data_IF_312368235960
#
_entry.id   IF_312368235960
#
_cell.length_a   1.000
_cell.length_b   1.000
_cell.length_c   1.000
_cell.angle_alpha   90.00
_cell.angle_beta   90.00
_cell.angle_gamma   90.00
#
_symmetry.space_group_name_H-M   'P 1'
#
loop_
_entity.id
_entity.type
_entity.pdbx_description
1 polymer ?
#
# COMPACT_ATOMS: atom_id res chain seq x y z
N UNK A 1 4.73 11.77 -41.15
CA UNK A 1 3.86 11.38 -39.99
C UNK A 1 3.58 12.39 -38.61
N UNK A 2 2.96 13.42 -38.19
CA UNK A 2 3.45 14.55 -37.44
C UNK A 2 3.09 14.35 -35.85
N UNK A 3 3.62 13.56 -35.32
CA UNK A 3 4.09 13.43 -33.63
C UNK A 3 3.35 14.43 -32.92
N UNK A 4 2.22 13.88 -32.46
CA UNK A 4 1.37 15.07 -31.45
C UNK A 4 1.60 13.94 -29.73
N UNK A 5 2.64 15.38 -29.24
CA UNK A 5 2.76 15.47 -28.48
C UNK A 5 1.99 16.05 -26.68
N UNK A 6 0.99 15.27 -25.95
CA UNK A 6 -0.34 15.42 -25.21
C UNK A 6 0.15 15.73 -23.86
N UNK A 7 -0.08 16.45 -23.19
CA UNK A 7 0.67 16.60 -21.29
C UNK A 7 -0.55 16.62 -21.03
N UNK A 8 -1.30 15.53 -20.02
CA UNK A 8 -2.41 15.35 -19.50
C UNK A 8 -1.90 15.71 -17.60
N UNK A 9 -2.43 17.01 -16.97
CA UNK A 9 -2.76 17.90 -16.30
C UNK A 9 -4.01 17.78 -15.26
N UNK A 10 -4.07 16.99 -14.02
CA UNK A 10 -5.26 16.75 -13.18
C UNK A 10 -5.52 18.19 -12.71
N UNK A 11 -6.23 19.05 -12.77
CA UNK A 11 -6.37 20.13 -12.49
C UNK A 11 -7.72 20.03 -10.84
N UNK A 12 -8.14 18.64 -10.86
CA UNK A 12 -8.97 18.95 -9.63
C UNK A 12 -8.61 17.45 -9.02
N UNK A 13 -8.23 16.70 -8.47
CA UNK A 13 -7.95 15.79 -7.50
C UNK A 13 -9.11 14.99 -6.80
N UNK A 14 -9.44 13.80 -7.41
CA UNK A 14 -10.41 13.06 -6.35
C UNK A 14 -11.13 12.88 -5.27
N UNK A 15 -12.16 13.40 -4.40
CA UNK A 15 -12.35 13.41 -3.37
C UNK A 15 -13.95 12.68 -2.98
N UNK A 16 -14.19 11.64 -3.60
CA UNK A 16 -14.59 10.82 -3.40
C UNK A 16 -13.95 9.76 -2.19
N UNK A 17 -13.80 9.15 -1.31
CA UNK A 17 -13.59 8.21 -0.30
C UNK A 17 -14.00 6.29 -0.41
N UNK A 18 -13.87 6.23 -0.64
CA UNK A 18 -13.60 4.74 -0.73
C UNK A 18 -13.48 3.69 0.10
N UNK A 19 -12.40 3.98 0.76
CA UNK A 19 -12.01 3.26 1.88
C UNK A 19 -11.33 4.04 2.57
N UNK A 20 -11.41 4.17 4.36
CA UNK A 20 -10.89 4.46 5.37
C UNK A 20 -10.17 3.93 6.56
N UNK A 21 -8.86 3.67 6.76
CA UNK A 21 -7.73 2.59 7.45
C UNK A 21 -7.11 3.82 8.63
N UNK A 22 -7.50 3.31 9.56
CA UNK A 22 -7.19 3.74 11.00
C UNK A 22 -5.81 2.99 11.07
N UNK A 23 -4.94 3.38 11.02
CA UNK A 23 -3.38 2.96 11.44
C UNK A 23 -2.26 4.06 11.84
N UNK A 24 -1.35 3.32 13.22
CA UNK A 24 -0.28 3.87 13.16
C UNK A 24 0.94 3.64 12.58
N UNK A 25 0.96 4.84 11.66
CA UNK A 25 2.00 4.51 10.71
C UNK A 25 3.43 5.18 10.56
N UNK A 26 3.42 5.58 11.39
CA UNK A 26 4.49 6.31 12.13
C UNK A 26 5.30 6.17 13.76
N UNK A 27 4.54 6.54 14.69
CA UNK A 27 4.79 5.99 16.51
C UNK A 27 3.62 5.91 16.79
N UNK A 28 3.85 4.76 17.93
CA UNK A 28 2.61 4.48 18.35
C UNK A 28 1.59 5.86 19.38
N UNK A 29 2.10 6.65 19.38
CA UNK A 29 1.96 7.74 20.01
C UNK A 29 0.66 8.40 18.82
N UNK A 30 0.75 8.25 17.76
CA UNK A 30 0.28 9.62 17.11
C UNK A 30 -0.89 8.58 16.02
N UNK A 31 -2.41 8.72 16.19
CA UNK A 31 -3.06 7.85 15.51
C UNK A 31 -3.25 8.95 13.82
N UNK A 32 -3.28 7.94 12.89
CA UNK A 32 -3.23 8.62 11.36
C UNK A 32 -4.79 7.87 11.13
N UNK A 33 -5.35 8.34 9.69
CA UNK A 33 -6.00 7.86 8.80
C UNK A 33 -5.97 8.03 7.63
N UNK A 34 -6.04 6.93 6.76
CA UNK A 34 -5.87 6.70 5.16
C UNK A 34 -7.01 6.67 4.76
N UNK A 35 -7.20 7.54 3.82
CA UNK A 35 -8.37 7.56 2.79
C UNK A 35 -7.32 7.47 1.54
N UNK A 36 -8.50 6.04 0.93
CA UNK A 36 -8.32 5.40 -0.78
C UNK A 36 -9.39 5.94 -1.56
N UNK A 37 -8.52 6.77 -2.50
CA UNK A 37 -9.71 7.66 -3.49
C UNK A 37 -9.44 7.31 -5.06
N UNK A 38 -9.63 5.70 -5.13
CA UNK A 38 -9.41 5.59 -6.31
C UNK A 38 -8.19 5.22 -6.59
N UNK A 39 -7.42 6.53 -7.77
CA UNK A 39 -6.25 5.67 -8.01
C UNK A 39 -5.18 7.30 -6.58
N UNK A 40 -5.76 7.49 -5.77
CA UNK A 40 -4.95 8.33 -5.19
C UNK A 40 -5.24 8.05 -2.98
N UNK A 41 -4.04 8.45 -2.69
CA UNK A 41 -4.13 7.59 -0.96
C UNK A 41 -4.27 9.32 -0.54
N UNK A 42 -4.55 9.28 0.58
CA UNK A 42 -4.63 10.87 1.48
C UNK A 42 -4.23 10.48 2.67
N UNK A 43 -3.25 10.94 3.13
CA UNK A 43 -3.04 10.77 4.90
C UNK A 43 -3.47 11.60 5.54
N UNK A 44 -3.70 11.46 6.87
CA UNK A 44 -4.26 12.65 7.67
C UNK A 44 -4.06 12.58 9.01
N UNK A 45 -3.80 13.28 9.69
CA UNK A 45 -3.59 13.22 11.06
C UNK A 45 -4.53 13.47 12.00
N UNK A 46 -5.36 12.30 13.03
CA UNK A 46 -6.06 12.60 14.20
C UNK A 46 -5.69 13.60 15.27
N UNK A 47 -5.87 14.39 15.19
CA UNK A 47 -5.65 15.59 16.31
C UNK A 47 -6.46 15.17 17.79
N UNK A 48 -6.34 15.42 18.78
CA UNK A 48 -6.74 14.64 20.24
C UNK A 48 -8.02 15.25 20.47
N UNK A 49 -8.11 16.43 20.18
CA UNK A 49 -9.24 18.08 20.54
C UNK A 49 -9.85 18.62 18.91
N UNK A 50 -9.69 17.93 17.88
CA UNK A 50 -9.70 19.06 16.65
C UNK A 50 -10.33 18.10 15.80
N UNK A 51 -10.33 19.03 14.17
CA UNK A 51 -10.31 18.34 12.69
C UNK A 51 -9.39 17.39 12.58
N UNK A 52 -9.53 16.34 11.62
CA UNK A 52 -9.02 15.91 10.69
C UNK A 52 -8.14 16.83 9.88
N UNK A 53 -6.29 16.58 10.45
CA UNK A 53 -5.18 17.40 9.60
C UNK A 53 -4.70 16.89 8.62
N UNK A 54 -5.51 17.22 6.99
CA UNK A 54 -4.53 16.39 6.15
C UNK A 54 -3.18 16.87 5.74
N UNK A 55 -2.15 15.43 5.89
CA UNK A 55 -0.69 15.76 5.93
C UNK A 55 0.08 15.74 4.37
N UNK A 56 -0.55 15.15 3.46
CA UNK A 56 -0.16 14.56 1.96
C UNK A 56 -1.53 13.71 1.21
N UNK A 57 -1.02 14.22 0.10
CA UNK A 57 -2.03 13.30 -1.26
C UNK A 57 -0.90 12.57 -2.20
N UNK A 58 -0.97 11.56 -2.79
CA UNK A 58 0.06 11.05 -3.61
C UNK A 58 -0.84 9.99 -4.49
N UNK A 59 -0.86 10.27 -5.56
CA UNK A 59 -1.04 9.06 -7.16
C UNK A 59 -0.66 7.77 -6.88
N UNK A 60 -1.12 6.71 -6.72
CA UNK A 60 -0.67 5.56 -6.94
C UNK A 60 -0.86 4.87 -8.32
N UNK A 61 -0.05 4.16 -8.78
CA UNK A 61 -0.55 3.53 -10.21
C UNK A 61 -1.78 2.40 -10.11
N UNK A 62 -2.70 2.57 -11.01
CA UNK A 62 -3.89 2.25 -11.00
C UNK A 62 -5.10 2.77 -9.94
N UNK A 63 -6.23 1.84 -10.27
CA UNK A 63 -7.03 1.90 -9.02
C UNK A 63 -7.07 1.17 -8.29
N UNK A 64 -7.32 1.48 -6.86
CA UNK A 64 -7.83 0.62 -6.01
C UNK A 64 -8.72 0.25 -5.67
N UNK A 65 -8.41 -1.05 -5.64
CA UNK A 65 -9.67 -1.83 -5.37
C UNK A 65 -10.54 -2.36 -3.72
N UNK A 66 -9.28 -2.56 -3.38
CA UNK A 66 -9.45 -2.60 -1.59
C UNK A 66 -8.17 -2.34 -0.92
N UNK A 67 -8.08 -1.77 0.01
CA UNK A 67 -6.85 -1.79 1.16
C UNK A 67 -7.56 -2.28 2.96
N UNK A 68 -6.23 -2.35 3.21
CA UNK A 68 -6.38 -2.62 4.80
C UNK A 68 -5.26 -2.75 5.56
N UNK A 69 -5.00 -2.61 6.58
CA UNK A 69 -3.76 -2.58 7.56
C UNK A 69 -3.72 -3.93 8.09
N UNK A 70 -2.24 -4.40 7.78
CA UNK A 70 -1.57 -5.39 8.30
C UNK A 70 -0.32 -4.86 9.25
N UNK A 71 -0.61 -5.50 10.72
CA UNK A 71 0.17 -5.47 11.48
C UNK A 71 2.05 -6.21 11.09
N UNK A 72 2.90 -5.87 11.16
CA UNK A 72 3.82 -6.10 10.96
C UNK A 72 5.22 -6.83 11.77
N UNK A 73 5.27 -7.45 12.62
CA UNK A 73 6.35 -7.26 13.44
C UNK A 73 7.74 -7.75 12.68
N UNK A 74 8.34 -6.79 12.90
CA UNK A 74 9.78 -6.38 12.53
C UNK A 74 10.80 -7.27 13.37
N UNK A 75 11.09 -8.29 12.79
CA UNK A 75 12.19 -9.25 14.23
C UNK A 75 13.11 -8.13 13.75
N UNK A 76 14.26 -7.62 14.70
CA UNK A 76 15.00 -6.54 14.91
C UNK A 76 16.42 -6.86 13.71
N UNK A 77 16.30 -7.82 13.69
CA UNK A 77 17.61 -8.60 12.97
C UNK A 77 17.31 -9.14 11.64
N UNK A 78 16.01 -8.80 11.12
CA UNK A 78 15.62 -8.84 9.32
C UNK A 78 15.37 -7.27 8.83
N UNK A 79 16.11 -6.63 8.70
CA UNK A 79 15.96 -6.00 7.60
C UNK A 79 16.07 -6.76 6.32
N UNK A 80 15.35 -6.66 5.44
CA UNK A 80 15.07 -6.90 4.35
C UNK A 80 16.30 -7.35 3.65
N UNK A 81 17.16 -7.72 3.86
CA UNK A 81 18.36 -7.73 3.18
C UNK A 81 18.06 -8.51 1.50
N UNK A 82 17.72 -7.94 0.76
CA UNK A 82 17.44 -8.78 -0.62
C UNK A 82 18.37 -9.51 -1.56
N UNK A 83 19.01 -10.44 -0.76
CA UNK A 83 20.31 -11.12 -1.07
C UNK A 83 19.98 -12.19 -2.54
N UNK A 84 20.59 -11.89 -3.44
CA UNK A 84 20.11 -12.33 -4.92
C UNK A 84 20.35 -13.95 -5.21
N UNK A 85 20.82 -14.36 -4.36
CA UNK A 85 21.60 -15.81 -4.33
C UNK A 85 20.75 -17.39 -4.39
N UNK A 86 19.55 -17.17 -3.86
CA UNK A 86 19.07 -18.46 -4.25
C UNK A 86 17.96 -18.62 -5.22
N UNK A 87 18.55 -20.20 -5.85
CA UNK A 87 17.29 -20.53 -7.27
C UNK A 87 16.84 -21.63 -6.55
N UNK A 88 15.61 -21.17 -6.10
CA UNK A 88 14.13 -22.18 -6.50
C UNK A 88 12.68 -21.17 -5.86
N UNK A 89 11.50 -20.87 -6.59
CA UNK A 89 10.32 -20.35 -5.89
C UNK A 89 10.54 -18.84 -5.46
N UNK A 90 10.72 -17.64 -6.94
CA UNK A 90 10.57 -16.59 -6.45
C UNK A 90 9.14 -16.52 -6.70
N UNK A 91 8.26 -16.51 -5.84
CA UNK A 91 6.68 -15.81 -6.49
C UNK A 91 6.98 -14.81 -5.69
N UNK A 92 7.76 -13.77 -5.64
CA UNK A 92 8.22 -12.57 -4.83
C UNK A 92 9.26 -11.94 -5.70
N UNK A 93 8.61 -10.65 -6.31
CA UNK A 93 9.67 -9.48 -6.99
C UNK A 93 9.75 -8.45 -5.88
N UNK A 94 10.59 -9.13 -4.82
CA UNK A 94 11.65 -7.83 -4.16
C UNK A 94 12.00 -7.14 -5.08
N UNK A 95 11.74 -5.75 -5.07
CA UNK A 95 11.94 -4.91 -5.94
C UNK A 95 13.84 -4.95 -5.32
N UNK A 96 14.82 -4.65 -5.37
CA UNK A 96 15.88 -4.48 -5.01
C UNK A 96 16.34 -3.00 -4.49
N UNK A 97 15.00 -2.05 -4.41
CA UNK A 97 15.09 -0.83 -4.04
C UNK A 97 15.55 -0.85 -2.57
N UNK A 98 16.53 0.15 -2.17
CA UNK A 98 16.68 0.30 -0.89
C UNK A 98 15.61 1.39 -0.47
N UNK A 99 14.70 1.31 -0.15
CA UNK A 99 13.92 1.67 0.79
C UNK A 99 13.89 2.24 1.67
N UNK A 100 13.73 3.83 2.44
CA UNK A 100 13.76 4.31 2.94
C UNK A 100 13.21 3.31 4.44
N UNK A 101 14.08 3.55 5.45
CA UNK A 101 13.73 2.99 6.90
C UNK A 101 12.50 2.96 7.69
N UNK A 102 11.30 1.54 7.50
CA UNK A 102 10.05 1.28 7.61
C UNK A 102 10.54 1.59 9.35
N UNK A 103 9.11 2.59 9.59
CA UNK A 103 9.60 3.57 10.99
C UNK A 103 8.53 2.75 11.96
N UNK A 104 7.84 2.25 10.96
CA UNK A 104 6.31 1.36 11.85
C UNK A 104 6.00 -0.04 11.51
N UNK A 105 5.44 -0.88 12.29
CA UNK A 105 4.62 -2.11 11.73
C UNK A 105 3.60 -2.19 11.56
N UNK A 106 2.59 -0.90 11.73
CA UNK A 106 1.74 -1.08 10.38
C UNK A 106 1.98 -0.23 9.16
N UNK A 107 1.55 -1.42 8.26
CA UNK A 107 1.78 -1.33 6.25
C UNK A 107 0.60 -1.38 6.05
N UNK A 108 0.05 -0.65 4.73
CA UNK A 108 -0.99 -1.07 3.70
C UNK A 108 -0.52 -2.00 3.31
N UNK A 109 -1.85 -2.93 2.90
CA UNK A 109 -2.13 -3.95 1.99
C UNK A 109 -2.95 -3.40 1.30
N UNK A 110 -2.70 -3.13 -0.31
CA UNK A 110 -3.93 -2.67 -1.51
C UNK A 110 -3.88 -3.99 -2.56
N UNK A 111 -4.99 -3.87 -3.00
CA UNK A 111 -4.83 -4.44 -4.58
C UNK A 111 -5.54 -3.46 -5.30
N UNK A 112 -5.13 -3.75 -6.94
CA UNK A 112 -5.46 -2.80 -7.92
C UNK A 112 -6.04 -3.95 -8.73
N UNK A 113 -6.62 -2.75 -9.90
CA UNK A 113 -6.39 -3.15 -11.19
C UNK A 113 -5.68 -3.59 -12.09
N UNK A 114 -4.12 -3.75 -11.47
CA UNK A 114 -2.83 -4.28 -12.02
C UNK A 114 -2.96 -5.76 -11.65
N UNK A 115 -3.92 -6.27 -10.72
CA UNK A 115 -4.16 -7.50 -10.95
C UNK A 115 -2.61 -8.28 -9.71
N UNK A 116 -2.14 -7.12 -8.81
CA UNK A 116 -1.41 -7.46 -7.94
C UNK A 116 -1.13 -7.36 -6.80
N UNK A 117 -1.25 -7.53 -5.65
CA UNK A 117 -0.98 -7.05 -3.69
C UNK A 117 0.50 -6.33 -3.58
N UNK A 118 0.02 -5.34 -3.55
CA UNK A 118 0.73 -4.39 -2.91
C UNK A 118 1.21 -3.90 -1.34
N UNK A 119 2.29 -3.94 -0.69
CA UNK A 119 2.74 -3.63 0.38
C UNK A 119 3.29 -2.16 0.45
N UNK A 120 2.69 -1.39 1.06
CA UNK A 120 3.24 0.18 1.02
C UNK A 120 3.44 0.73 2.84
N UNK A 121 4.62 1.00 3.04
CA UNK A 121 4.92 1.84 3.92
C UNK A 121 4.71 3.28 3.54
N UNK A 122 4.67 3.68 4.90
CA UNK A 122 4.95 5.43 5.53
C UNK A 122 6.39 5.38 5.18
N UNK A 123 6.64 6.42 4.53
CA UNK A 123 8.67 6.50 4.85
C UNK A 123 7.95 8.21 5.19
N UNK A 124 8.53 8.64 6.63
CA UNK A 124 9.12 9.77 7.42
C UNK A 124 10.38 10.15 6.80
N UNK A 125 10.59 11.18 6.73
CA UNK A 125 11.90 11.97 6.20
C UNK A 125 12.27 12.21 7.64
N UNK A 126 13.72 12.83 7.21
CA UNK A 126 14.41 13.00 8.07
C UNK A 126 13.97 13.84 9.43
N UNK A 127 13.53 15.13 8.74
CA UNK A 127 13.16 16.09 9.52
C UNK A 127 12.01 16.50 10.23
N UNK A 128 10.99 15.17 10.08
CA UNK A 128 9.72 14.72 10.41
C UNK A 128 8.75 15.63 9.35
N UNK A 129 8.62 16.22 8.85
CA UNK A 129 7.99 17.01 7.79
C UNK A 129 7.28 15.78 6.72
N UNK A 130 6.35 15.03 7.34
CA UNK A 130 5.44 14.75 6.32
C UNK A 130 4.39 15.30 5.34
N UNK A 131 4.43 16.80 5.72
CA UNK A 131 3.71 17.47 4.77
C UNK A 131 4.32 17.99 3.71
N UNK A 132 5.22 18.01 3.23
CA UNK A 132 6.02 18.49 1.98
C UNK A 132 6.81 17.38 1.29
N UNK A 133 7.22 16.79 2.46
CA UNK A 133 8.01 15.77 2.30
C UNK A 133 7.57 13.91 2.25
N UNK A 134 6.47 14.14 2.93
CA UNK A 134 5.79 12.33 3.01
C UNK A 134 5.31 12.01 1.45
N UNK A 135 5.61 10.76 1.92
CA UNK A 135 4.99 9.13 0.49
C UNK A 135 4.88 8.12 1.34
N UNK A 136 3.92 6.99 1.11
CA UNK A 136 3.84 6.27 0.71
C UNK A 136 4.85 5.33 -0.46
N UNK A 137 5.78 4.57 0.20
CA UNK A 137 6.39 3.90 -0.32
C UNK A 137 6.60 2.02 -0.49
N UNK A 138 6.63 1.80 -1.97
CA UNK A 138 6.28 0.23 -2.47
C UNK A 138 7.54 -0.54 -1.51
N UNK A 139 7.01 -1.38 -0.44
CA UNK A 139 7.99 -2.39 0.14
C UNK A 139 8.34 -3.58 -0.93
N UNK A 140 7.19 -4.19 -1.26
CA UNK A 140 6.99 -5.44 -1.81
C UNK A 140 5.35 -5.62 -2.53
N UNK A 141 5.85 -6.43 -3.99
CA UNK A 141 4.39 -6.53 -4.83
C UNK A 141 4.32 -7.94 -5.15
N UNK A 142 3.37 -8.67 -5.28
CA UNK A 142 3.03 -10.03 -5.42
C UNK A 142 1.80 -10.37 -6.12
N UNK A 143 2.09 -10.60 -7.45
CA UNK A 143 1.15 -10.82 -8.92
C UNK A 143 0.32 -11.51 -8.45
N UNK A 144 -1.16 -11.49 -8.45
CA UNK A 144 -2.28 -12.28 -8.21
C UNK A 144 -2.73 -12.70 -9.50
N UNK A 145 -2.84 -11.45 -10.45
CA UNK A 145 -3.27 -12.14 -11.74
C UNK A 145 -3.57 -11.03 -12.64
N UNK A 146 -3.83 -11.41 -13.93
CA UNK A 146 -2.76 -10.41 -15.27
C UNK A 146 -4.10 -8.67 -14.99
N UNK A 147 -3.62 -7.48 -15.46
CA UNK A 147 -3.81 -6.36 -15.04
C UNK A 147 -5.28 -6.64 -15.86
N UNK A 148 -6.88 -5.73 -15.39
CA UNK A 148 -7.58 -5.53 -15.54
C UNK A 148 -8.78 -5.70 -14.75
N UNK A 149 -9.93 -4.93 -14.50
CA UNK A 149 -11.28 -4.74 -13.83
C UNK A 149 -12.10 -5.70 -14.40
N UNK A 150 -12.28 -6.93 -14.29
CA UNK A 150 -13.00 -8.15 -14.21
C UNK A 150 -13.36 -8.74 -12.72
N UNK A 151 -15.11 -8.61 -13.15
CA UNK A 151 -15.55 -9.02 -11.86
C UNK A 151 -14.92 -10.75 -11.81
N UNK A 152 -14.63 -11.64 -12.12
CA UNK A 152 -13.87 -13.13 -11.79
C UNK A 152 -12.37 -13.57 -11.30
N UNK A 153 -11.98 -11.52 -11.02
CA UNK A 153 -10.22 -11.78 -10.85
C UNK A 153 -10.16 -11.78 -9.47
N UNK A 154 -9.09 -12.03 -9.09
CA UNK A 154 -8.31 -11.95 -7.20
C UNK A 154 -8.31 -11.35 -7.27
N UNK A 155 -8.43 -9.94 -6.06
CA UNK A 155 -8.01 -8.90 -5.41
C UNK A 155 -9.13 -8.08 -5.41
N UNK A 156 -10.74 -8.03 -6.14
CA UNK A 156 -11.32 -7.11 -6.06
C UNK A 156 -11.88 -6.89 -4.77
N UNK A 157 -11.45 -8.14 -3.77
CA UNK A 157 -12.17 -7.53 -2.14
C UNK A 157 -10.78 -8.56 -1.70
N UNK A 158 -10.43 -7.80 -0.41
CA UNK A 158 -9.19 -9.02 0.26
C UNK A 158 -9.86 -9.03 1.98
N UNK A 159 -9.53 -9.37 2.32
CA UNK A 159 -9.71 -9.97 3.54
C UNK A 159 -8.23 -10.05 4.34
N UNK A 160 -7.93 -9.85 5.72
CA UNK A 160 -6.67 -9.56 6.79
C UNK A 160 -6.56 -10.22 7.45
N UNK A 161 -6.54 -11.58 7.99
CA UNK A 161 -6.35 -12.59 9.36
C UNK A 161 -6.63 -11.25 11.18
N UNK A 162 -7.26 -11.25 11.74
CA UNK A 162 -6.93 -10.40 12.78
C UNK A 162 -5.72 -10.53 13.24
N UNK A 163 -4.99 -11.88 13.35
CA UNK A 163 -3.73 -12.20 13.96
C UNK A 163 -2.58 -11.80 12.95
N UNK A 164 -2.93 -11.08 11.73
CA UNK A 164 -2.28 -10.64 10.99
C UNK A 164 -1.34 -11.63 10.05
N UNK A 165 -1.88 -12.87 10.31
CA UNK A 165 -0.35 -14.00 9.91
C UNK A 165 -1.09 -14.33 8.10
N UNK A 166 -2.27 -13.72 7.73
CA UNK A 166 -2.90 -14.53 6.39
C UNK A 166 -3.74 -13.22 5.77
N UNK A 167 -3.57 -13.20 4.69
CA UNK A 167 -4.16 -12.14 3.71
C UNK A 167 -5.57 -13.49 2.74
N UNK A 168 -6.65 -12.94 2.77
CA UNK A 168 -6.94 -13.80 1.48
C UNK A 168 -8.00 -12.95 0.13
N UNK A 169 -7.07 -13.10 -0.95
CA UNK A 169 -7.60 -12.11 -1.54
C UNK A 169 -8.89 -12.62 -2.41
N UNK A 170 -10.14 -11.95 -2.71
CA UNK A 170 -11.29 -13.12 -3.58
C UNK A 170 -11.57 -12.54 -4.31
N UNK A 171 -11.94 -12.87 -5.88
CA UNK A 171 -13.18 -12.47 -6.67
C UNK A 171 -14.06 -12.77 -6.60
N UNK A 172 -15.33 -12.81 -7.42
CA UNK A 172 -16.65 -13.20 -7.44
C UNK A 172 -16.89 -15.21 -6.91
N UNK A 173 -15.77 -15.52 -8.19
CA UNK A 173 -15.78 -17.39 -8.51
C UNK A 173 -14.29 -17.80 -7.89
N UNK A 174 -13.22 -16.74 -7.49
CA UNK A 174 -11.96 -17.60 -6.66
C UNK A 174 -11.45 -17.04 -6.05
N UNK A 175 -11.00 -17.41 -4.86
CA UNK A 175 -10.29 -17.33 -4.09
C UNK A 175 -8.99 -17.46 -3.90
N UNK A 176 -7.89 -16.79 -3.20
CA UNK A 176 -6.28 -16.89 -3.19
C UNK A 176 -5.91 -16.85 -1.71
N UNK A 177 -5.15 -17.33 -0.87
CA UNK A 177 -4.88 -16.94 0.46
C UNK A 177 -3.02 -17.15 0.24
N UNK A 178 -2.91 -16.03 0.93
CA UNK A 178 -1.53 -16.05 1.49
C UNK A 178 -0.69 -15.59 2.55
N UNK A 179 -0.13 -16.59 2.53
CA UNK A 179 0.14 -16.81 4.69
C UNK A 179 1.60 -15.58 4.63
N UNK A 180 1.82 -14.84 5.57
CA UNK A 180 3.05 -14.11 6.17
C UNK A 180 4.43 -14.58 6.71
N UNK A 181 4.14 -15.95 7.03
CA UNK A 181 5.18 -17.28 6.85
C UNK A 181 6.17 -17.07 5.50
N UNK A 182 5.79 -16.76 4.46
CA UNK A 182 6.24 -16.53 3.28
C UNK A 182 6.85 -15.23 2.56
N UNK A 183 7.05 -13.94 4.07
CA UNK A 183 7.23 -12.90 3.49
C UNK A 183 8.72 -12.56 4.22
#
# INVERSE_FOLDING_TARGET
MPTYHAHQLTAIRPTAIQHIIYAKLWNDSQDYLVFAKGAWLQLLRIVADGPLEPLFEQPVPGTISHIAKLLCNWTSDLQPQCTSNQPSQQLYTCSPINHARIVSDDVLVATSDQGSLVFLALIVPPDGDLVDNGRFELIAEVPLTSPGDDYTKVGRRMAVDPQYVQIAGYGWSNVSMISQRSL
#
